data_IF_006495716865
#
_entry.id   IF_006495716865
#
_cell.length_a   1.000
_cell.length_b   1.000
_cell.length_c   1.000
_cell.angle_alpha   90.00
_cell.angle_beta   90.00
_cell.angle_gamma   90.00
#
_symmetry.space_group_name_H-M   'P 1'
#
loop_
_entity.id
_entity.type
_entity.pdbx_description
1 polymer ?
#
# COMPACT_ATOMS: atom_id res chain seq x y z
N UNK A 1 12.44 -2.49 -31.05
CA UNK A 1 11.54 -1.87 -32.23
C UNK A 1 9.29 -1.86 -31.53
N UNK A 2 9.50 -1.28 -30.33
CA UNK A 2 8.63 -0.91 -29.55
C UNK A 2 7.91 0.40 -29.08
N UNK A 3 8.83 0.93 -29.04
CA UNK A 3 8.55 2.57 -28.74
C UNK A 3 7.34 3.50 -29.37
N UNK A 4 7.33 3.22 -30.99
CA UNK A 4 6.60 4.28 -31.81
C UNK A 4 4.82 3.87 -31.03
N UNK A 5 4.72 2.19 -30.49
CA UNK A 5 2.96 1.90 -30.65
C UNK A 5 3.18 2.90 -28.87
N UNK A 6 4.02 3.17 -27.96
CA UNK A 6 4.16 3.59 -26.27
C UNK A 6 3.84 5.19 -26.43
N UNK A 7 4.70 5.76 -27.35
CA UNK A 7 4.70 7.16 -27.65
C UNK A 7 3.32 7.98 -28.10
N UNK A 8 2.84 7.10 -29.16
CA UNK A 8 1.07 7.42 -29.56
C UNK A 8 0.35 7.38 -28.76
N UNK A 9 0.50 5.88 -28.14
CA UNK A 9 -0.33 6.10 -26.67
C UNK A 9 -0.23 6.93 -25.61
N UNK A 10 0.77 7.48 -24.98
CA UNK A 10 1.39 8.49 -24.49
C UNK A 10 0.93 9.83 -25.11
N UNK A 11 1.08 9.84 -25.64
CA UNK A 11 0.05 11.39 -26.84
C UNK A 11 -1.03 11.45 -26.53
N UNK A 12 -1.70 10.14 -26.75
CA UNK A 12 -3.66 10.29 -26.21
C UNK A 12 -3.72 10.56 -24.97
N UNK A 13 -3.26 9.92 -24.36
CA UNK A 13 -3.36 10.01 -22.72
C UNK A 13 -3.41 11.42 -22.24
N UNK A 14 -2.49 12.02 -22.92
CA UNK A 14 -1.84 13.55 -22.64
C UNK A 14 -3.13 14.36 -22.86
N UNK A 15 -3.63 13.91 -23.82
CA UNK A 15 -4.83 14.57 -24.48
C UNK A 15 -5.78 14.56 -23.59
N UNK A 16 -6.58 13.52 -22.61
CA UNK A 16 -7.38 13.43 -22.01
C UNK A 16 -7.30 14.45 -20.73
N UNK A 17 -8.48 14.59 -20.06
CA UNK A 17 -8.79 15.81 -18.73
C UNK A 17 -8.26 15.01 -17.65
N UNK A 18 -7.49 15.63 -16.53
CA UNK A 18 -7.31 15.04 -15.13
C UNK A 18 -7.49 13.63 -14.83
N UNK A 19 -9.26 14.04 -15.02
CA UNK A 19 -9.91 12.48 -14.14
C UNK A 19 -9.53 11.44 -15.07
N UNK A 20 -9.90 11.53 -16.05
CA UNK A 20 -9.71 10.06 -17.23
C UNK A 20 -8.12 9.78 -17.18
N UNK A 21 -7.45 10.65 -16.98
CA UNK A 21 -5.97 10.17 -16.74
C UNK A 21 -5.67 9.61 -15.42
N UNK A 22 -6.55 10.28 -14.32
CA UNK A 22 -6.09 9.37 -13.07
C UNK A 22 -7.26 8.32 -12.71
N UNK A 23 -8.68 8.12 -13.65
CA UNK A 23 -8.86 7.20 -13.76
C UNK A 23 -8.23 5.32 -14.43
N UNK A 24 -7.56 5.81 -15.33
CA UNK A 24 -6.38 5.19 -16.35
C UNK A 24 -5.32 5.02 -15.43
N UNK A 25 -4.80 5.69 -14.56
CA UNK A 25 -3.25 5.60 -14.05
C UNK A 25 -3.18 4.75 -12.98
N UNK A 26 -4.82 4.58 -12.55
CA UNK A 26 -5.41 3.61 -11.11
C UNK A 26 -5.70 2.10 -11.90
N UNK A 27 -5.97 1.94 -12.62
CA UNK A 27 -6.15 1.04 -14.04
C UNK A 27 -4.88 -0.01 -14.12
N UNK A 28 -4.08 0.72 -14.94
CA UNK A 28 -2.95 0.24 -14.91
C UNK A 28 -1.86 0.46 -13.97
N UNK A 29 -1.88 0.96 -12.90
CA UNK A 29 -0.98 0.74 -11.53
C UNK A 29 -1.67 -0.83 -11.07
N UNK A 30 -3.18 -0.42 -11.15
CA UNK A 30 -4.04 -2.08 -10.14
C UNK A 30 -3.63 -3.50 -11.32
N UNK A 31 -3.56 -3.09 -12.32
CA UNK A 31 -3.25 -4.09 -13.59
C UNK A 31 -1.45 -4.95 -13.67
N UNK A 32 -1.04 -3.97 -12.79
CA UNK A 32 0.40 -4.28 -12.63
C UNK A 32 1.23 -4.84 -10.79
N UNK A 33 -0.16 -5.05 -10.29
CA UNK A 33 0.10 -5.83 -9.16
C UNK A 33 -0.08 -7.32 -9.35
N UNK A 34 0.92 -8.00 -8.76
CA UNK A 34 0.70 -9.44 -9.13
C UNK A 34 0.19 -10.14 -8.22
N UNK A 35 -0.72 -11.31 -8.56
CA UNK A 35 -1.47 -12.56 -7.84
C UNK A 35 -0.82 -12.53 -6.55
N UNK A 36 -1.86 -11.76 -5.43
CA UNK A 36 -1.40 -11.82 -4.08
C UNK A 36 -0.49 -13.02 -4.30
N UNK A 37 0.84 -13.58 -3.52
CA UNK A 37 1.26 -14.70 -3.19
C UNK A 37 0.38 -15.69 -2.25
N UNK A 38 0.50 -16.99 -3.00
CA UNK A 38 -0.46 -18.09 -1.97
C UNK A 38 0.31 -18.22 -0.81
N UNK A 39 -0.87 -18.09 0.25
CA UNK A 39 -1.08 -18.10 1.71
C UNK A 39 -0.32 -16.79 2.63
N UNK A 40 -0.86 -15.60 1.78
CA UNK A 40 -0.27 -13.79 2.27
C UNK A 40 -1.17 -13.93 3.44
N UNK A 41 -2.68 -14.65 3.13
CA UNK A 41 -3.83 -14.08 4.09
C UNK A 41 -3.61 -15.00 5.18
N UNK A 42 -3.31 -16.19 4.92
CA UNK A 42 -2.89 -17.07 6.39
C UNK A 42 -1.95 -17.06 7.01
N UNK A 43 -1.08 -16.16 6.74
CA UNK A 43 -0.01 -16.04 7.06
C UNK A 43 0.07 -14.89 7.97
N UNK A 44 -0.80 -13.91 7.72
CA UNK A 44 -1.61 -12.42 8.31
C UNK A 44 -2.11 -12.62 9.48
N UNK A 45 -3.02 -14.68 8.84
CA UNK A 45 -3.91 -14.56 9.95
C UNK A 45 -3.60 -15.16 11.10
N UNK A 46 -2.70 -16.17 11.15
CA UNK A 46 -1.73 -16.32 11.58
C UNK A 46 -0.96 -15.55 12.62
N UNK A 47 -0.16 -14.78 12.34
CA UNK A 47 0.67 -13.27 12.57
C UNK A 47 -0.54 -12.52 13.38
N UNK A 48 -1.78 -12.28 12.99
CA UNK A 48 -2.49 -11.46 13.94
C UNK A 48 -3.34 -12.10 15.29
N UNK A 49 -3.40 -13.61 14.88
CA UNK A 49 -3.42 -14.75 16.26
C UNK A 49 -2.30 -14.39 17.14
N UNK A 50 -1.18 -15.08 16.95
CA UNK A 50 0.18 -14.83 17.48
C UNK A 50 0.54 -13.36 18.58
N UNK A 51 0.09 -12.33 17.70
CA UNK A 51 0.24 -11.19 18.74
C UNK A 51 -1.19 -11.06 19.53
N UNK A 52 -2.50 -11.30 19.11
CA UNK A 52 -3.37 -11.40 20.48
C UNK A 52 -3.19 -11.80 21.27
N UNK A 53 -2.66 -13.44 21.76
CA UNK A 53 -2.24 -14.40 22.42
C UNK A 53 -0.84 -13.66 23.30
N UNK A 54 -0.01 -12.89 22.59
CA UNK A 54 1.00 -12.21 23.31
C UNK A 54 0.57 -10.99 24.45
N UNK A 55 -0.42 -10.40 24.04
CA UNK A 55 -1.08 -9.41 24.69
C UNK A 55 -2.01 -10.25 25.40
N UNK A 56 -2.54 -10.90 24.88
CA UNK A 56 -3.66 -11.78 26.34
C UNK A 56 -2.54 -12.31 27.10
N UNK A 57 -1.28 -12.77 27.29
CA UNK A 57 -0.55 -13.80 28.33
C UNK A 57 0.20 -12.32 28.78
N UNK A 58 0.25 -11.36 28.56
CA UNK A 58 0.97 -10.18 29.15
C UNK A 58 2.82 -10.24 28.34
N UNK A 59 2.75 -10.67 27.20
CA UNK A 59 4.39 -11.51 26.74
C UNK A 59 4.69 -9.97 26.05
N UNK A 60 3.27 -8.92 25.67
CA UNK A 60 3.55 -8.36 24.62
C UNK A 60 4.16 -6.84 25.36
N UNK A 61 4.97 -5.95 24.81
CA UNK A 61 5.44 -5.01 25.01
C UNK A 61 4.37 -3.93 24.38
N UNK A 62 3.66 -3.46 25.45
CA UNK A 62 2.38 -2.18 25.03
C UNK A 62 2.92 -0.72 25.17
N UNK A 63 2.66 0.21 24.17
CA UNK A 63 2.78 1.57 23.89
C UNK A 63 1.34 2.25 24.08
N UNK A 64 1.27 3.29 25.13
CA UNK A 64 0.44 4.14 25.41
C UNK A 64 -0.07 4.56 24.39
N UNK A 65 -1.52 5.28 24.00
CA UNK A 65 -1.57 5.32 22.59
C UNK A 65 -1.08 6.92 22.17
N UNK A 66 -1.31 7.78 23.62
CA UNK A 66 -0.81 9.18 23.52
C UNK A 66 0.68 9.27 22.96
N UNK A 67 1.54 8.59 23.73
CA UNK A 67 2.51 8.35 23.60
C UNK A 67 2.95 7.89 22.05
N UNK A 68 2.39 7.00 21.39
CA UNK A 68 2.41 6.54 20.31
C UNK A 68 2.09 7.46 19.23
N UNK A 69 0.94 8.54 19.37
CA UNK A 69 0.82 9.13 18.67
C UNK A 69 2.06 9.84 18.24
N UNK A 70 2.48 11.02 19.24
CA UNK A 70 3.49 12.38 19.63
C UNK A 70 4.42 11.44 18.85
N UNK A 71 4.84 10.10 18.84
CA UNK A 71 6.37 9.60 17.92
C UNK A 71 6.23 9.67 16.81
N UNK A 72 4.69 8.90 16.27
CA UNK A 72 4.17 8.97 14.53
C UNK A 72 4.30 10.77 13.97
N UNK A 73 3.45 11.71 14.65
CA UNK A 73 3.34 13.02 14.52
C UNK A 73 5.10 13.49 14.04
N UNK A 74 5.73 13.54 15.10
CA UNK A 74 6.99 14.41 15.41
C UNK A 74 8.20 13.08 14.15
N UNK A 75 7.85 12.03 13.83
CA UNK A 75 8.60 11.39 12.62
C UNK A 75 8.39 12.11 11.29
N UNK A 76 6.79 12.07 10.91
CA UNK A 76 6.64 12.92 9.77
C UNK A 76 6.93 14.38 9.45
N UNK A 77 7.04 15.19 10.44
CA UNK A 77 7.60 16.55 10.60
C UNK A 77 8.74 16.46 10.44
N UNK A 78 9.69 15.70 10.39
CA UNK A 78 11.10 15.69 10.27
C UNK A 78 11.27 14.71 8.35
N UNK A 79 10.45 14.83 7.86
CA UNK A 79 10.19 14.20 6.48
C UNK A 79 10.19 15.26 5.71
#
# INVERSE_FOLDING_TARGET
MTAEPLERLRSEILALSEAERAELAHDLIKSLDAPRDDGVEDAWDGEISRRINEIDAGQAELVERAAFRERIRAKLERQ
#
